data_IF_449880337417
#
_entry.id   IF_449880337417
#
_cell.length_a   1.000
_cell.length_b   1.000
_cell.length_c   1.000
_cell.angle_alpha   90.00
_cell.angle_beta   90.00
_cell.angle_gamma   90.00
#
_symmetry.space_group_name_H-M   'P 1'
#
loop_
_entity.id
_entity.type
_entity.pdbx_description
1 polymer ?
#
# COMPACT_ATOMS: atom_id res chain seq x y z
N UNK A 1 -2.38 1.58 -9.12
CA UNK A 1 -1.33 0.34 -8.01
C UNK A 1 -0.44 0.08 -8.27
N UNK A 2 0.45 0.15 -7.54
CA UNK A 2 1.93 -0.22 -7.46
C UNK A 2 2.08 -1.33 -6.60
N UNK A 3 2.58 -2.49 -7.46
CA UNK A 3 2.98 -4.14 -7.57
C UNK A 3 4.80 -3.67 -7.01
N UNK A 4 4.61 -4.06 -5.73
CA UNK A 4 6.21 -4.01 -5.44
C UNK A 4 6.25 -5.10 -4.11
N UNK A 5 7.77 -5.26 -3.82
CA UNK A 5 7.76 -6.53 -2.92
C UNK A 5 8.10 -5.34 -1.78
N UNK A 6 8.72 -3.91 -2.09
CA UNK A 6 8.66 -2.94 -0.67
C UNK A 6 7.15 -2.55 -0.81
N UNK A 7 6.44 -2.38 -0.26
CA UNK A 7 5.46 -1.17 0.09
C UNK A 7 5.39 -0.51 1.07
N UNK A 8 5.29 1.09 1.50
CA UNK A 8 5.50 1.90 2.32
C UNK A 8 4.46 2.83 2.14
N UNK A 9 4.24 3.47 3.00
CA UNK A 9 3.26 4.71 2.86
C UNK A 9 4.20 6.03 2.30
N UNK A 10 3.40 6.41 1.49
CA UNK A 10 3.94 7.96 0.91
C UNK A 10 3.30 8.83 1.16
N UNK A 11 2.35 9.29 2.06
CA UNK A 11 1.82 10.06 2.74
C UNK A 11 1.33 10.18 4.52
N UNK A 12 0.73 11.19 5.07
CA UNK A 12 0.02 10.72 5.97
C UNK A 12 -0.99 10.47 6.18
N UNK A 13 -1.82 10.14 5.06
CA UNK A 13 -3.00 9.35 4.90
C UNK A 13 -2.78 8.16 4.25
N UNK A 14 -1.58 7.65 3.91
CA UNK A 14 -1.82 6.38 3.95
C UNK A 14 -1.59 5.27 5.21
N UNK A 15 -1.76 4.43 4.99
CA UNK A 15 -2.22 2.88 5.84
C UNK A 15 -2.23 1.88 5.46
N UNK A 16 -0.88 1.19 5.97
CA UNK A 16 -0.56 -0.53 6.13
C UNK A 16 -1.32 -1.24 6.69
N UNK A 17 -1.64 -2.32 5.41
CA UNK A 17 -2.83 -2.90 5.95
C UNK A 17 -2.14 -4.49 5.61
N UNK A 18 -3.05 -5.98 6.27
CA UNK A 18 -2.18 -6.96 5.46
C UNK A 18 -3.71 -7.69 5.54
N UNK A 19 -3.89 -8.20 4.66
CA UNK A 19 -4.81 -9.31 4.12
C UNK A 19 -4.05 -10.04 3.18
N UNK A 20 -4.62 -11.55 3.77
CA UNK A 20 -4.39 -13.17 3.35
C UNK A 20 -2.89 -13.04 3.15
N UNK A 21 -1.88 -12.90 3.99
CA UNK A 21 -0.59 -12.50 4.10
C UNK A 21 -0.17 -11.67 3.26
N UNK A 22 -0.67 -10.41 2.27
CA UNK A 22 -0.08 -9.66 1.57
C UNK A 22 -0.39 -8.36 2.21
N UNK A 23 0.82 -7.79 2.41
CA UNK A 23 0.78 -6.44 2.85
C UNK A 23 0.59 -5.30 2.07
N UNK A 24 -0.88 -4.45 2.01
CA UNK A 24 -1.02 -3.55 1.07
C UNK A 24 -1.25 -2.25 1.78
N UNK A 25 -0.86 -0.97 0.78
CA UNK A 25 -1.13 0.52 1.17
C UNK A 25 -2.12 0.73 0.75
N UNK A 26 -3.00 1.46 1.46
CA UNK A 26 -4.07 2.41 1.37
C UNK A 26 -4.02 3.83 1.31
N UNK A 27 -4.72 4.82 0.59
CA UNK A 27 -4.59 5.80 1.14
C UNK A 27 -6.00 6.45 -0.05
N UNK A 28 -6.25 7.66 0.55
CA UNK A 28 -7.10 8.59 -0.14
C UNK A 28 -6.68 8.58 -1.65
N UNK A 29 -5.94 8.65 -1.40
CA UNK A 29 -5.09 8.70 -3.57
C UNK A 29 -4.68 7.52 -3.36
N UNK A 30 -5.33 7.72 -5.25
CA UNK A 30 -5.07 5.99 -5.72
C UNK A 30 -4.14 5.82 -6.17
N UNK A 31 -3.03 6.80 -6.31
CA UNK A 31 -1.63 7.06 -7.03
C UNK A 31 -1.20 6.15 -5.44
N UNK A 32 -1.35 6.54 -4.92
CA UNK A 32 -0.36 5.79 -3.30
C UNK A 32 -0.99 4.33 -3.22
N UNK A 33 -2.24 4.14 -3.84
CA UNK A 33 -2.67 2.56 -3.16
C UNK A 33 -1.48 1.45 -3.99
N UNK A 34 -0.84 0.94 -3.28
CA UNK A 34 -0.01 -0.43 -3.70
C UNK A 34 -0.32 -1.65 -2.72
N UNK A 35 0.73 -2.93 -3.54
CA UNK A 35 -0.06 -4.34 -3.26
C UNK A 35 1.29 -4.67 -3.06
N UNK A 36 2.08 -5.39 -2.05
CA UNK A 36 3.11 -6.46 -1.89
C UNK A 36 3.20 -7.52 -2.64
N UNK A 37 4.04 -7.57 -3.91
CA UNK A 37 3.76 -8.92 -4.67
C UNK A 37 5.03 -9.65 -5.10
#
# INVERSE_FOLDING_TARGET
MKVRSSVRRMCEHCKVIRRKGVVRVICTNPKHKQRQG
#
